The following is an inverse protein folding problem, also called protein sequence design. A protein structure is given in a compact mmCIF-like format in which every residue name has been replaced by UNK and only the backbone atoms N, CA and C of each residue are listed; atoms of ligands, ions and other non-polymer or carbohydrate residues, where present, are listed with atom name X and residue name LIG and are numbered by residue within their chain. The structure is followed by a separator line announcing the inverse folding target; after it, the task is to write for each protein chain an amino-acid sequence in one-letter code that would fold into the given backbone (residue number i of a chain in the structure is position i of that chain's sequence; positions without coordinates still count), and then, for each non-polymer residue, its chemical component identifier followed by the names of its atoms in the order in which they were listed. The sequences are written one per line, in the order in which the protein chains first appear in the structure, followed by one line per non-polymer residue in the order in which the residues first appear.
data_IF_288344884188
#
_entry.id   IF_288344884188
#
_cell.length_a   1.000
_cell.length_b   1.000
_cell.length_c   1.000
_cell.angle_alpha   90.00
_cell.angle_beta   90.00
_cell.angle_gamma   90.00
#
_symmetry.space_group_name_H-M   'P 1'
#
loop_
_entity.id
_entity.type
_entity.pdbx_description
1 polymer ?
#
# COMPACT_ATOMS: atom_id res chain seq x y z
N UNK A 1 12.99 15.01 3.77
CA UNK A 1 12.85 14.67 2.56
C UNK A 1 11.44 13.52 2.37
N UNK A 2 10.76 14.42 1.27
CA UNK A 2 9.41 13.07 1.16
C UNK A 2 9.65 11.71 0.98
N UNK A 3 10.89 11.13 0.42
CA UNK A 3 11.11 10.25 0.15
C UNK A 3 11.13 9.26 1.79
N UNK A 4 11.34 9.64 2.19
CA UNK A 4 11.24 9.02 3.49
C UNK A 4 10.28 9.23 4.74
N UNK A 5 9.17 9.98 4.62
CA UNK A 5 7.76 10.37 4.81
C UNK A 5 7.28 8.52 5.35
N UNK A 6 6.61 8.96 5.87
CA UNK A 6 5.68 7.47 7.08
C UNK A 6 4.27 7.59 6.63
N UNK A 7 4.18 8.99 6.20
CA UNK A 7 2.08 8.83 6.20
C UNK A 7 2.14 8.66 5.09
N UNK A 8 0.73 7.61 5.21
CA UNK A 8 0.37 6.68 4.39
C UNK A 8 -1.00 7.46 3.50
N UNK A 9 -1.65 8.01 4.51
CA UNK A 9 -2.51 9.19 4.19
C UNK A 9 -3.90 8.37 4.95
N UNK A 10 -5.20 9.05 4.91
CA UNK A 10 -5.94 8.41 5.78
C UNK A 10 -7.62 7.99 5.05
N UNK A 11 -7.65 8.42 4.28
CA UNK A 11 -8.24 8.26 3.02
C UNK A 11 -8.07 7.77 1.93
N UNK A 12 -9.48 7.35 1.32
CA UNK A 12 -9.10 7.16 -0.11
C UNK A 12 -8.38 7.98 -1.36
N UNK A 13 -8.86 9.51 -1.08
CA UNK A 13 -8.55 10.91 -1.63
C UNK A 13 -7.46 11.09 -0.94
N UNK A 14 -6.62 10.78 -0.08
CA UNK A 14 -5.51 11.39 0.95
C UNK A 14 -4.32 10.42 0.16
N UNK A 15 -4.31 9.16 0.25
CA UNK A 15 -3.74 8.48 -0.83
C UNK A 15 -3.47 8.40 -1.85
N UNK A 16 -4.47 8.81 -2.78
CA UNK A 16 -4.55 9.27 -4.19
C UNK A 16 -3.35 10.33 -4.32
N UNK A 17 -3.59 11.67 -3.69
CA UNK A 17 -2.66 12.99 -3.31
C UNK A 17 -1.49 12.78 -3.14
N UNK A 18 -1.68 11.44 -2.41
CA UNK A 18 -0.05 11.21 -1.89
C UNK A 18 0.64 10.42 -2.55
N UNK A 19 -0.05 9.66 -3.36
CA UNK A 19 1.02 8.93 -4.71
C UNK A 19 0.89 9.94 -5.88
N UNK A 20 0.16 11.12 -6.17
CA UNK A 20 0.50 11.67 -7.20
C UNK A 20 1.80 12.83 -6.81
N UNK A 21 1.64 12.89 -5.75
CA UNK A 21 2.86 13.66 -5.20
C UNK A 21 4.44 13.31 -5.30
N UNK A 22 4.26 11.70 -4.85
CA UNK A 22 5.32 10.81 -5.14
C UNK A 22 5.94 10.28 -6.52
N UNK A 23 4.76 10.30 -7.17
CA UNK A 23 5.19 10.29 -9.00
C UNK A 23 6.13 11.51 -8.98
N UNK A 24 5.59 12.43 -8.81
CA UNK A 24 6.65 13.85 -9.11
C UNK A 24 7.82 13.49 -8.67
N UNK A 25 8.04 13.04 -7.42
CA UNK A 25 9.16 12.71 -6.74
C UNK A 25 9.92 11.55 -7.79
N UNK A 26 9.68 10.51 -8.07
CA UNK A 26 9.97 9.37 -8.46
C UNK A 26 10.52 9.78 -10.35
N UNK A 27 9.61 11.06 -10.74
CA UNK A 27 10.65 10.94 -11.76
C UNK A 27 11.23 12.50 -11.91
N UNK A 28 11.49 13.04 -10.82
CA UNK A 28 12.41 13.42 -10.39
C UNK A 28 14.16 12.96 -10.31
N UNK A 29 13.63 11.95 -9.32
CA UNK A 29 14.87 11.02 -9.27
C UNK A 29 15.29 10.04 -10.22
N UNK A 30 14.61 9.76 -11.46
CA UNK A 30 14.94 9.37 -12.77
C UNK A 30 15.58 10.12 -13.34
N UNK A 31 14.86 11.39 -13.39
CA UNK A 31 15.65 12.48 -14.26
C UNK A 31 16.85 12.74 -13.82
N UNK A 32 17.23 12.64 -12.47
CA UNK A 32 18.87 12.81 -12.15
C UNK A 32 19.84 11.38 -12.21
N UNK A 33 19.21 10.07 -12.80
CA UNK A 33 20.14 8.89 -12.71
C UNK A 33 21.10 9.18 -14.54
N UNK A 34 20.72 9.81 -15.15
CA UNK A 34 21.62 10.35 -15.99
C UNK A 34 23.01 10.97 -15.39
N UNK A 35 22.62 11.97 -14.24
CA UNK A 35 23.72 12.63 -14.14
C UNK A 35 24.65 12.19 -13.44
N UNK A 36 24.15 11.21 -12.42
CA UNK A 36 24.86 10.37 -11.31
C UNK A 36 25.69 9.65 -11.97
N UNK A 37 25.33 8.67 -13.08
CA UNK A 37 25.86 8.00 -14.15
C UNK A 37 27.27 8.63 -14.87
N UNK A 38 26.62 9.96 -15.45
CA UNK A 38 27.70 10.93 -16.13
C UNK A 38 29.33 10.88 -14.77
N UNK A 39 28.79 11.21 -13.36
CA UNK A 39 30.13 12.05 -12.99
C UNK A 39 30.60 10.60 -11.95
N UNK A 40 29.87 9.48 -11.92
CA UNK A 40 30.76 8.59 -11.77
C UNK A 40 31.29 7.71 -12.42
N UNK A 41 31.11 7.60 -13.85
CA UNK A 41 31.90 6.91 -15.10
C UNK A 41 33.04 8.12 -15.30
N UNK A 42 32.94 8.93 -15.13
CA UNK A 42 33.90 10.52 -15.17
C UNK A 42 34.68 9.83 -14.58
N UNK A 43 34.52 10.05 -12.99
CA UNK A 43 35.35 9.79 -11.93
C UNK A 43 35.91 8.67 -11.95
N UNK A 44 35.61 7.56 -12.82
CA UNK A 44 36.13 5.99 -13.05
C UNK A 44 36.91 5.94 -13.81
N UNK A 45 36.68 7.19 -15.15
CA UNK A 45 37.92 7.31 -16.10
C UNK A 45 39.24 8.22 -15.85
N UNK A 46 38.75 8.75 -14.34
CA UNK A 46 40.12 9.54 -13.97
C UNK A 46 41.13 8.80 -12.97
N UNK A 47 40.05 7.73 -12.48
CA UNK A 47 41.00 6.54 -11.68
C UNK A 47 41.84 5.76 -12.91
N UNK A 48 41.09 5.65 -14.27
CA UNK A 48 41.70 4.50 -14.74
C UNK A 48 43.03 5.50 -15.59
N UNK A 49 42.89 6.46 -15.90
CA UNK A 49 44.18 7.73 -16.51
C UNK A 49 45.08 7.81 -14.89
N UNK A 50 44.99 7.05 -13.53
CA UNK A 50 46.11 7.48 -13.10
C UNK A 50 45.83 9.10 -12.50
N UNK A 51 45.02 9.68 -12.43
CA UNK A 51 45.09 10.69 -11.42
C UNK A 51 45.38 10.81 -10.40
N UNK A 52 45.89 11.87 -9.99
CA UNK A 52 46.69 12.34 -8.60
C UNK A 52 46.04 11.85 -7.22
N UNK A 53 44.91 11.84 -7.47
CA UNK A 53 44.18 12.09 -6.71
C UNK A 53 42.94 10.64 -6.44
N UNK A 54 43.34 9.92 -7.25
CA UNK A 54 42.47 8.98 -7.75
C UNK A 54 42.10 7.47 -6.59
N UNK A 55 42.56 8.02 -5.29
CA UNK A 55 42.31 7.31 -3.97
C UNK A 55 40.76 7.85 -3.44
N UNK A 56 41.18 9.40 -3.35
CA UNK A 56 40.16 10.38 -3.07
C UNK A 56 38.88 9.99 -4.29
N UNK A 57 38.91 10.09 -5.04
CA UNK A 57 38.02 10.33 -6.52
C UNK A 57 37.13 8.55 -6.07
N UNK A 58 38.14 7.94 -5.69
CA UNK A 58 37.02 6.28 -5.70
C UNK A 58 36.18 6.55 -4.57
N UNK A 59 36.43 7.12 -3.43
CA UNK A 59 35.70 7.46 -2.23
C UNK A 59 34.97 7.60 -2.51
N UNK A 60 34.42 9.26 -3.27
CA UNK A 60 33.63 9.89 -3.49
C UNK A 60 32.67 9.25 -4.31
N UNK A 61 33.18 8.52 -5.20
CA UNK A 61 32.24 7.57 -6.49
C UNK A 61 31.32 6.54 -5.50
N UNK A 62 32.49 6.13 -4.55
CA UNK A 62 31.57 5.12 -3.92
C UNK A 62 30.45 5.45 -2.87
N UNK A 63 30.88 6.56 -2.32
CA UNK A 63 29.92 6.94 -1.23
C UNK A 63 28.55 7.78 -2.31
N UNK A 64 28.53 8.55 -3.65
CA UNK A 64 28.02 8.93 -4.39
C UNK A 64 27.06 7.65 -4.48
N UNK A 65 27.51 6.33 -5.61
CA UNK A 65 26.70 5.48 -5.70
C UNK A 65 25.83 5.03 -4.53
N UNK A 66 26.39 4.55 -3.15
CA UNK A 66 25.57 4.04 -2.50
C UNK A 66 24.60 5.00 -1.71
N UNK A 67 24.98 6.34 -1.94
CA UNK A 67 23.41 7.34 -1.46
C UNK A 67 22.65 7.40 -2.76
N UNK A 68 22.66 6.99 -3.29
CA UNK A 68 22.09 6.78 -5.05
C UNK A 68 21.38 5.55 -4.88
N UNK A 69 21.56 4.54 -4.42
CA UNK A 69 20.98 3.15 -4.56
C UNK A 69 19.97 3.56 -3.14
N UNK A 70 20.64 4.06 -1.79
CA UNK A 70 19.71 4.40 -0.45
C UNK A 70 18.25 4.97 -0.94
N UNK A 71 18.58 6.25 -1.94
CA UNK A 71 17.81 6.92 -2.38
C UNK A 71 16.78 6.27 -3.51
N UNK A 72 17.40 5.76 -4.06
CA UNK A 72 16.31 4.66 -4.65
C UNK A 72 15.40 3.51 -4.42
N UNK A 73 15.71 2.46 -3.27
CA UNK A 73 15.27 2.01 -2.52
C UNK A 73 13.95 3.03 -1.86
N UNK A 74 14.59 3.90 -1.00
CA UNK A 74 14.05 4.65 -0.34
C UNK A 74 12.04 4.95 -1.19
N UNK A 75 12.94 5.65 -2.59
CA UNK A 75 12.20 6.01 -3.22
C UNK A 75 10.30 4.82 -3.61
N UNK A 76 11.29 3.74 -3.81
CA UNK A 76 10.85 2.32 -4.17
C UNK A 76 9.82 2.13 -3.16
N UNK A 77 10.03 2.09 -1.70
CA UNK A 77 9.56 1.46 -0.80
C UNK A 77 8.37 2.35 -0.38
N UNK A 78 8.48 3.73 -0.44
CA UNK A 78 7.51 4.60 -0.47
C UNK A 78 6.23 4.25 -0.86
N UNK A 79 6.23 3.84 -2.45
CA UNK A 79 5.90 3.56 -3.69
C UNK A 79 5.19 2.47 -2.85
N UNK A 80 5.69 1.78 -2.97
CA UNK A 80 4.99 -0.27 -2.48
C UNK A 80 3.90 0.23 -1.30
N UNK A 81 4.31 1.26 -0.16
CA UNK A 81 4.08 1.58 1.11
C UNK A 81 2.59 2.34 0.81
N UNK A 82 2.33 3.38 0.07
CA UNK A 82 1.13 3.79 -0.52
C UNK A 82 0.56 3.36 -1.58
N UNK A 83 0.93 2.42 -2.62
CA UNK A 83 0.13 1.32 -3.07
C UNK A 83 -0.33 0.35 -2.35
N UNK A 84 -0.21 -0.18 -1.46
CA UNK A 84 -0.80 -0.99 -0.17
C UNK A 84 -1.77 -0.68 0.27
N UNK A 85 -1.23 0.77 0.75
CA UNK A 85 -2.24 1.61 1.37
C UNK A 85 -3.44 2.40 0.49
N UNK A 86 -3.80 2.35 -0.44
CA UNK A 86 -4.31 2.59 -1.74
C UNK A 86 -5.28 1.69 -1.91
N UNK A 87 -4.75 0.20 -1.98
CA UNK A 87 -5.62 -0.92 -2.01
C UNK A 87 -6.59 -1.06 -1.09
N UNK A 88 -5.76 -1.15 0.41
CA UNK A 88 -6.68 -1.22 1.97
C UNK A 88 -8.16 -0.15 1.55
N UNK A 89 -7.09 1.15 1.60
CA UNK A 89 -9.13 2.08 0.90
C UNK A 89 -9.77 1.89 0.11
N UNK A 90 -9.42 1.22 -0.73
CA UNK A 90 -10.12 0.66 -2.23
C UNK A 90 -11.29 -0.50 -2.03
N UNK A 91 -10.61 -1.07 -0.92
CA UNK A 91 -11.25 -2.58 -0.44
C UNK A 91 -12.42 -1.96 0.49
N UNK A 92 -12.21 -1.42 1.48
CA UNK A 92 -13.09 -0.53 2.32
C UNK A 92 -13.98 0.09 2.04
N UNK A 93 -13.43 1.15 0.99
CA UNK A 93 -14.90 1.69 0.73
C UNK A 93 -15.73 0.73 -0.51
N UNK A 94 -15.45 0.06 -1.35
CA UNK A 94 -16.09 -0.70 -2.16
C UNK A 94 -17.09 -1.75 -1.35
N UNK A 95 -16.63 -2.41 0.18
CA UNK A 95 -17.04 -3.35 1.49
C UNK A 95 -18.18 -2.52 1.79
N UNK A 96 -18.12 -1.33 1.98
CA UNK A 96 -18.77 -0.41 2.68
C UNK A 96 -20.18 -0.18 1.78
N UNK A 97 -20.07 -0.08 0.27
CA UNK A 97 -20.78 0.34 -0.38
C UNK A 97 -21.52 -1.10 -0.95
N UNK A 98 -20.79 -1.75 -0.42
CA UNK A 98 -21.86 -3.29 -0.62
C UNK A 98 -22.24 -3.84 0.28
N UNK A 99 -22.13 -3.21 1.79
CA UNK A 99 -22.95 -3.22 2.68
C UNK A 99 -24.45 -2.32 2.80
N UNK A 100 -24.08 -1.17 2.47
CA UNK A 100 -24.78 -0.28 1.97
C UNK A 100 -26.16 -0.93 0.92
N UNK A 101 -25.65 -1.53 0.32
CA UNK A 101 -26.57 -1.94 -1.02
C UNK A 101 -27.26 -3.23 -0.85
N UNK A 102 -26.58 -4.23 0.24
CA UNK A 102 -27.49 -5.34 1.30
C UNK A 102 -28.32 -4.90 1.73
N UNK A 103 -28.06 -3.79 2.65
CA UNK A 103 -29.17 -3.26 3.93
C UNK A 103 -30.27 -2.21 3.24
N UNK A 104 -29.78 -2.54 1.86
CA UNK A 104 -31.35 -2.00 1.00
C UNK A 104 -32.09 -2.61 0.97
N UNK A 105 -31.64 -3.67 0.52
CA UNK A 105 -32.20 -4.61 -0.60
C UNK A 105 -32.78 -5.92 0.45
N UNK A 106 -32.37 -5.79 1.80
CA UNK A 106 -32.82 -6.84 2.77
C UNK A 106 -34.43 -6.31 3.06
N UNK A 107 -35.22 -5.36 3.12
CA UNK A 107 -36.17 -4.93 3.53
C UNK A 107 -37.43 -5.65 2.09
N UNK A 108 -36.75 -5.91 1.03
CA UNK A 108 -37.27 -6.30 -0.40
C UNK A 108 -37.58 -7.65 -0.72
N UNK A 109 -36.14 -8.46 0.44
CA UNK A 109 -36.13 -9.86 0.43
C UNK A 109 -36.82 -10.48 1.77
N UNK A 110 -37.54 -9.42 2.67
CA UNK A 110 -38.26 -10.23 4.08
C UNK A 110 -39.44 -9.60 3.45
N UNK A 111 -39.55 -9.10 2.67
CA UNK A 111 -41.31 -8.84 2.44
C UNK A 111 -42.37 -10.04 2.38
N UNK A 112 -43.29 -10.36 3.31
CA UNK A 112 -44.19 -11.18 3.74
C UNK A 112 -45.56 -10.91 2.95
N UNK A 113 -45.65 -10.08 1.96
CA UNK A 113 -47.17 -9.72 1.23
C UNK A 113 -46.96 -10.38 0.10
N UNK A 114 -48.20 -11.11 -0.11
CA UNK A 114 -48.32 -12.15 -1.10
C UNK A 114 -49.38 -11.96 -2.43
N UNK A 115 -49.76 -10.74 -2.07
CA UNK A 115 -50.96 -9.79 -3.00
C UNK A 115 -52.17 -11.03 -2.42
N UNK A 116 -53.20 -9.27 -2.66
CA UNK A 116 -54.81 -9.85 -2.57
C UNK A 116 -55.10 -10.16 -3.86
N UNK A 117 -54.95 -10.09 -4.82
CA UNK A 117 -55.42 -10.53 -6.18
C UNK A 117 -54.30 -10.84 -7.02
N UNK A 118 -54.79 -11.24 -8.10
CA UNK A 118 -53.96 -11.64 -9.78
C UNK A 118 -52.81 -10.58 -10.01
N UNK A 119 -53.28 -9.39 -9.93
CA UNK A 119 -53.17 -7.85 -9.99
C UNK A 119 -51.50 -7.74 -9.20
N UNK A 120 -51.38 -7.89 -8.03
CA UNK A 120 -50.97 -7.46 -7.16
C UNK A 120 -49.66 -8.86 -6.81
N UNK A 121 -50.31 -9.58 -6.76
CA UNK A 121 -49.42 -11.13 -7.30
C UNK A 121 -48.61 -11.35 -8.11
N UNK A 122 -49.00 -10.69 -9.75
CA UNK A 122 -48.16 -10.39 -10.53
C UNK A 122 -46.85 -9.51 -10.59
N UNK A 123 -47.46 -8.47 -9.75
CA UNK A 123 -46.47 -7.54 -9.50
C UNK A 123 -45.84 -7.53 -8.18
N UNK A 124 -45.67 -8.43 -7.77
CA UNK A 124 -44.66 -9.08 -6.05
C UNK A 124 -43.97 -9.90 -7.29
N UNK A 125 -44.40 -10.62 -7.71
CA UNK A 125 -43.27 -11.60 -8.74
C UNK A 125 -42.55 -10.71 -9.59
N UNK A 126 -43.04 -9.77 -10.32
CA UNK A 126 -41.99 -9.28 -11.00
C UNK A 126 -41.09 -8.35 -10.13
N UNK A 127 -41.32 -7.88 -8.99
CA UNK A 127 -40.27 -7.33 -8.15
C UNK A 127 -39.54 -8.25 -7.72
N UNK A 128 -39.83 -9.87 -7.62
CA UNK A 128 -38.48 -10.75 -7.15
C UNK A 128 -37.35 -10.51 -7.95
N UNK A 129 -38.30 -11.07 -9.48
CA UNK A 129 -37.41 -11.31 -10.68
C UNK A 129 -36.73 -10.36 -10.52
N UNK A 130 -36.62 -8.89 -10.53
CA UNK A 130 -36.03 -8.08 -10.42
C UNK A 130 -34.57 -7.80 -9.03
N UNK A 131 -34.81 -8.52 -8.32
CA UNK A 131 -34.07 -8.49 -7.18
C UNK A 131 -33.44 -9.44 -7.43
N UNK A 132 -33.93 -10.64 -8.16
CA UNK A 132 -32.99 -11.95 -8.31
C UNK A 132 -31.75 -11.57 -9.07
N UNK A 133 -32.45 -10.87 -10.18
CA UNK A 133 -31.09 -10.43 -11.27
C UNK A 133 -30.14 -9.53 -10.58
N UNK A 134 -30.41 -8.77 -9.61
CA UNK A 134 -29.91 -7.59 -9.00
C UNK A 134 -28.61 -8.41 -8.15
N UNK A 135 -29.40 -9.71 -7.50
CA UNK A 135 -28.32 -10.27 -6.74
C UNK A 135 -27.22 -11.14 -7.47
N UNK A 136 -27.79 -12.05 -8.76
CA UNK A 136 -27.34 -12.18 -10.00
C UNK A 136 -25.96 -11.15 -10.08
N UNK A 137 -25.89 -9.94 -10.26
CA UNK A 137 -24.87 -9.11 -10.78
C UNK A 137 -24.61 -8.99 -9.53
N UNK A 138 -24.66 -8.36 -8.17
CA UNK A 138 -23.98 -7.91 -6.84
C UNK A 138 -23.14 -9.42 -7.02
N UNK A 139 -23.08 -10.66 -7.62
CA UNK A 139 -22.51 -11.85 -7.16
C UNK A 139 -21.33 -11.67 -7.59
N UNK A 140 -21.02 -10.82 -8.76
CA UNK A 140 -19.48 -10.05 -9.40
C UNK A 140 -18.47 -9.37 -8.40
N UNK A 141 -19.34 -8.18 -7.57
CA UNK A 141 -18.88 -7.59 -7.13
C UNK A 141 -18.16 -8.15 -5.82
N UNK A 142 -18.93 -9.50 -5.13
CA UNK A 142 -18.11 -10.12 -3.53
C UNK A 142 -17.34 -10.71 -4.36
N UNK A 143 -17.38 -11.64 -5.44
CA UNK A 143 -15.93 -12.24 -6.09
C UNK A 143 -14.70 -11.06 -6.22
N UNK A 144 -15.20 -9.83 -7.02
CA UNK A 144 -14.31 -8.60 -6.77
C UNK A 144 -13.95 -8.57 -5.28
N UNK A 145 -14.82 -8.28 -4.34
CA UNK A 145 -13.94 -7.54 -2.98
C UNK A 145 -13.31 -8.91 -2.53
N UNK A 146 -13.45 -10.69 -2.44
CA UNK A 146 -12.90 -11.32 -2.26
C UNK A 146 -11.61 -11.35 -2.52
N UNK A 147 -11.34 -11.12 -4.03
CA UNK A 147 -9.89 -11.11 -4.76
C UNK A 147 -9.25 -9.71 -4.31
N UNK A 148 -9.69 -9.14 -4.09
CA UNK A 148 -9.34 -7.68 -3.17
C UNK A 148 -8.58 -7.89 -2.33
N UNK A 149 -9.60 -8.69 -1.28
CA UNK A 149 -9.41 -8.55 0.13
C UNK A 149 -7.98 -9.86 0.35
N UNK A 150 -7.98 -11.11 -0.78
CA UNK A 150 -6.82 -11.52 -0.89
C UNK A 150 -5.47 -10.85 -1.26
N UNK A 151 -5.90 -10.15 -2.31
CA UNK A 151 -4.65 -9.59 -2.69
C UNK A 151 -4.03 -8.59 -1.73
N UNK A 152 -4.81 -8.00 -0.61
CA UNK A 152 -4.58 -6.59 0.10
C UNK A 152 -3.62 -7.67 0.96
N UNK A 153 -2.54 -7.14 0.86
CA UNK A 153 -1.22 -7.45 1.88
C UNK A 153 -1.32 -6.57 3.16
N UNK A 154 -2.05 -7.15 3.99
CA UNK A 154 -2.66 -6.68 5.36
C UNK A 154 -1.08 -6.09 6.20
N UNK A 155 -1.63 -4.76 6.33
CA UNK A 155 -0.92 -4.31 7.30
C UNK A 155 -0.94 -5.10 8.53
N UNK A 156 -0.74 -6.46 8.97
CA UNK A 156 -0.52 -7.18 10.02
C UNK A 156 -1.14 -6.19 11.06
N UNK A 157 -2.19 -6.54 11.46
CA UNK A 157 -2.92 -6.35 13.00
C UNK A 157 -2.21 -6.39 13.87
N UNK A 158 -1.54 -5.57 14.86
CA UNK A 158 0.06 -6.16 15.60
C UNK A 158 -0.62 -7.29 16.74
N UNK A 159 -0.43 -8.75 16.42
CA UNK A 159 -0.99 -9.79 17.13
C UNK A 159 -0.59 -9.71 18.54
N UNK A 160 -1.68 -10.07 19.55
CA UNK A 160 -1.22 -9.94 20.39
C UNK A 160 -0.23 -11.46 20.66
N UNK A 161 0.83 -11.69 21.58
CA UNK A 161 1.39 -12.80 21.86
C UNK A 161 0.84 -13.26 22.78
N UNK A 162 1.50 -14.88 23.40
CA UNK A 162 0.53 -15.24 24.58
C UNK A 162 1.51 -14.94 26.07
N UNK A 163 2.28 -13.64 25.89
CA UNK A 163 2.65 -12.47 26.75
C UNK A 163 1.59 -11.28 27.13
N UNK A 164 0.93 -10.77 25.99
CA UNK A 164 0.09 -9.83 26.29
C UNK A 164 0.42 -8.43 25.66
N UNK A 165 1.57 -8.76 24.83
CA UNK A 165 2.47 -8.16 23.56
C UNK A 165 1.78 -7.62 22.37
N UNK A 166 1.94 -6.60 22.07
CA UNK A 166 1.94 -6.76 20.02
C UNK A 166 2.74 -6.86 19.57
N UNK A 167 2.78 -7.70 18.43
CA UNK A 167 3.88 -7.87 17.77
C UNK A 167 3.38 -7.68 16.44
N UNK A 168 4.57 -7.02 15.39
CA UNK A 168 4.16 -6.92 14.42
C UNK A 168 5.44 -7.85 12.85
N UNK A 169 5.02 -7.92 11.77
CA UNK A 169 6.10 -8.44 10.97
C UNK A 169 6.44 -7.44 9.96
N UNK A 170 8.13 -7.34 10.37
CA UNK A 170 9.07 -6.12 9.23
C UNK A 170 8.60 -7.09 7.79
N UNK A 171 8.25 -5.59 6.99
CA UNK A 171 8.08 -6.21 5.92
C UNK A 171 8.78 -5.80 5.16
N UNK A 172 10.20 -5.51 5.46
CA UNK A 172 11.32 -5.06 4.78
C UNK A 172 12.56 -5.19 5.63
N UNK A 173 13.84 -5.22 4.89
CA UNK A 173 14.81 -4.90 5.75
C UNK A 173 15.54 -3.83 6.08
N UNK A 174 15.31 -3.57 7.56
CA UNK A 174 16.07 -1.87 8.13
C UNK A 174 17.35 -2.25 8.71
N UNK A 175 18.49 -1.51 8.79
CA UNK A 175 19.38 -1.39 9.44
C UNK A 175 19.52 0.10 9.65
N UNK A 176 19.38 0.62 10.81
CA UNK A 176 20.06 1.80 11.30
C UNK A 176 21.57 2.01 11.67
N UNK A 177 22.13 2.91 11.39
CA UNK A 177 23.56 3.10 11.47
C UNK A 177 23.91 3.98 12.66
N UNK A 178 23.12 3.74 13.56
CA UNK A 178 23.62 3.98 15.21
C UNK A 178 24.30 3.64 16.03
N UNK A 179 24.84 4.17 17.31
CA UNK A 179 25.63 3.46 17.64
C UNK A 179 25.00 2.31 18.43
N UNK A 180 23.79 2.22 18.65
CA UNK A 180 22.63 0.89 18.70
C UNK A 180 22.73 -0.34 17.85
N UNK A 181 23.29 0.03 16.89
CA UNK A 181 23.04 -0.81 15.95
C UNK A 181 21.98 -2.05 15.60
N UNK A 182 20.93 -1.74 15.15
CA UNK A 182 19.90 -2.26 15.06
C UNK A 182 19.32 -2.62 13.88
N UNK A 183 19.38 -4.20 13.62
CA UNK A 183 19.09 -4.53 12.45
C UNK A 183 17.60 -5.53 12.20
N UNK A 184 17.03 -5.60 11.32
CA UNK A 184 15.90 -6.14 11.09
C UNK A 184 15.54 -6.39 9.71
N UNK A 185 15.19 -7.94 9.58
CA UNK A 185 15.27 -8.56 8.16
C UNK A 185 13.89 -8.56 7.94
N UNK A 186 13.15 -8.50 6.82
CA UNK A 186 12.17 -9.03 6.18
C UNK A 186 11.72 -10.10 6.68
N UNK A 187 10.19 -10.18 7.09
CA UNK A 187 9.77 -11.27 8.37
C UNK A 187 10.28 -11.21 9.51
N UNK A 188 10.97 -10.97 10.01
CA UNK A 188 11.72 -10.94 11.66
C UNK A 188 10.23 -10.14 12.22
N UNK A 189 9.48 -10.78 13.31
CA UNK A 189 8.82 -10.98 14.12
C UNK A 189 9.43 -9.88 15.33
N UNK A 190 8.31 -8.55 15.61
CA UNK A 190 8.59 -7.68 16.37
C UNK A 190 8.15 -7.25 17.30
N UNK A 191 8.24 -6.77 18.57
CA UNK A 191 7.35 -6.60 19.80
C UNK A 191 7.53 -5.13 19.93
N UNK A 192 6.52 -4.30 19.62
CA UNK A 192 5.69 -3.11 19.53
C UNK A 192 6.10 -2.94 20.88
N UNK A 193 6.80 -1.83 21.35
CA UNK A 193 7.28 -1.39 22.94
C UNK A 193 6.46 -0.32 23.09
N UNK A 194 5.92 0.15 22.61
CA UNK A 194 4.57 1.67 23.08
C UNK A 194 3.30 1.59 22.51
N UNK A 195 2.59 1.01 23.39
CA UNK A 195 0.98 0.79 22.63
C UNK A 195 0.29 1.77 23.18
N UNK A 196 1.21 2.85 24.15
CA UNK A 196 -0.02 3.60 24.98
C UNK A 196 0.18 4.69 25.23
N UNK A 197 0.52 5.43 24.12
CA UNK A 197 0.57 7.13 23.83
C UNK A 197 -0.33 7.29 23.15
N UNK A 198 -1.82 7.36 23.95
CA UNK A 198 -3.13 7.61 23.21
C UNK A 198 -3.08 8.97 23.54
#
# INVERSE_FOLDING_TARGET
PIAGSTNRGRDLIGVQNLIKKHQAVLAEVNNHEHRIVAVTSSGEDMISDGHFAGEEIKQRVNTLNQHWAQLKERANQRRQDLDDSLQAHQYFADANEAESWMKEKEPIAAGGDFGKDEDSAEALLKKHEALMSDLEAFSSTIGALDEQAAACRQQEVPVTDITGKECVVALYDYTEKSPREVSMKKNDVLTLLNATNK
#
